data_IF_088776027285
#
_entry.id   IF_088776027285
#
_cell.length_a   1.000
_cell.length_b   1.000
_cell.length_c   1.000
_cell.angle_alpha   90.00
_cell.angle_beta   90.00
_cell.angle_gamma   90.00
#
_symmetry.space_group_name_H-M   'P 1'
#
loop_
_entity.id
_entity.type
_entity.pdbx_description
1 polymer ?
#
# COMPACT_ATOMS: atom_id res chain seq x y z
N UNK A 1 -9.42 -2.44 1.61
CA UNK A 1 -8.49 -3.48 1.24
C UNK A 1 -9.39 -4.48 0.74
N UNK A 2 -8.70 -5.41 0.53
CA UNK A 2 -9.43 -7.25 -0.22
C UNK A 2 -8.98 -7.93 1.16
N UNK A 3 -10.51 -8.34 1.01
CA UNK A 3 -10.76 -9.94 2.26
C UNK A 3 -9.58 -10.98 1.93
N UNK A 4 -9.32 -11.22 3.15
CA UNK A 4 -7.81 -12.31 4.03
C UNK A 4 -8.93 -13.43 3.36
N UNK A 5 -8.32 -14.14 2.55
CA UNK A 5 -8.37 -15.68 2.50
C UNK A 5 -7.86 -16.94 3.01
N UNK A 6 -6.19 -16.48 3.46
CA UNK A 6 -5.77 -17.78 3.61
C UNK A 6 -3.91 -17.06 3.80
N UNK A 7 -3.08 -17.81 4.18
CA UNK A 7 -1.99 -17.86 4.53
C UNK A 7 -0.99 -18.32 3.38
N UNK A 8 0.13 -17.65 3.14
CA UNK A 8 1.19 -18.11 2.24
C UNK A 8 1.60 -19.57 2.55
N UNK A 9 2.28 -19.35 3.90
CA UNK A 9 2.64 -20.70 4.60
C UNK A 9 1.95 -21.23 5.02
N UNK A 10 2.51 -21.21 6.87
CA UNK A 10 2.33 -22.46 7.88
C UNK A 10 1.00 -21.60 8.75
N UNK A 11 1.17 -20.01 8.67
CA UNK A 11 0.27 -18.92 9.01
C UNK A 11 -0.15 -18.79 10.24
N UNK A 12 -0.65 -17.60 10.50
CA UNK A 12 -1.30 -17.64 12.05
C UNK A 12 0.04 -17.46 13.16
N UNK A 13 0.94 -16.60 12.78
CA UNK A 13 1.94 -16.38 13.77
C UNK A 13 1.54 -15.02 13.89
N UNK A 14 2.37 -14.61 15.21
CA UNK A 14 1.76 -13.39 15.93
C UNK A 14 2.62 -12.41 15.10
N UNK A 15 0.97 -11.82 14.51
CA UNK A 15 1.59 -10.16 13.88
C UNK A 15 0.93 -10.94 12.45
N UNK A 16 1.10 -11.68 12.04
CA UNK A 16 0.74 -12.44 10.63
C UNK A 16 -1.13 -12.55 11.04
N UNK A 17 -1.96 -11.79 9.54
CA UNK A 17 -3.06 -12.16 9.57
C UNK A 17 -3.18 -12.71 7.68
N UNK A 18 -4.37 -13.11 7.72
CA UNK A 18 -4.76 -13.67 6.63
C UNK A 18 -5.14 -12.91 5.27
N UNK A 19 -3.70 -13.58 3.78
CA UNK A 19 -3.41 -12.52 2.81
C UNK A 19 -4.74 -12.75 1.75
N UNK A 20 -5.01 -11.96 0.74
CA UNK A 20 -6.08 -12.21 -0.27
C UNK A 20 -5.49 -12.86 -1.71
N UNK A 21 -4.01 -13.30 -1.42
CA UNK A 21 -3.62 -13.35 -2.63
C UNK A 21 -2.54 -14.72 -2.16
N UNK A 22 -2.40 -15.74 -2.91
CA UNK A 22 -1.23 -17.05 -2.77
C UNK A 22 0.15 -16.51 -2.63
N UNK A 23 1.22 -16.73 -2.10
CA UNK A 23 2.50 -15.97 -1.94
C UNK A 23 2.49 -14.11 -1.36
N UNK A 24 1.69 -14.00 -0.60
CA UNK A 24 1.55 -12.62 -0.25
C UNK A 24 1.22 -12.96 1.67
N UNK A 25 2.15 -12.30 1.78
CA UNK A 25 2.25 -12.23 3.31
C UNK A 25 1.08 -10.75 3.80
N UNK A 26 0.64 -10.78 5.09
CA UNK A 26 -0.34 -9.69 5.53
C UNK A 26 0.36 -9.56 6.84
N UNK A 27 0.27 -8.22 7.61
CA UNK A 27 0.83 -7.94 8.47
C UNK A 27 -0.52 -7.46 9.64
N UNK A 28 -0.79 -8.11 10.64
CA UNK A 28 -1.52 -7.26 11.19
C UNK A 28 -2.01 -5.82 11.17
N UNK A 29 -1.09 -5.33 11.45
CA UNK A 29 -1.41 -3.72 11.80
C UNK A 29 -1.33 -3.18 10.05
N UNK A 30 -0.57 -3.41 9.24
CA UNK A 30 -1.27 -3.16 7.91
C UNK A 30 -3.04 -3.39 7.94
N UNK A 31 -3.39 -4.10 7.93
CA UNK A 31 -4.81 -4.97 8.16
C UNK A 31 -5.86 -3.58 8.47
N UNK A 32 -5.48 -3.38 10.24
CA UNK A 32 -5.86 -2.83 10.89
C UNK A 32 -6.06 -1.41 10.21
N UNK A 33 -4.98 -0.69 10.53
CA UNK A 33 -4.48 0.33 9.50
C UNK A 33 -5.84 0.85 8.37
N UNK A 34 -5.37 -0.18 7.59
CA UNK A 34 -6.44 0.13 6.11
C UNK A 34 -8.01 0.15 6.84
N UNK A 35 -8.48 -0.11 8.18
CA UNK A 35 -9.76 -0.21 8.38
C UNK A 35 -10.30 1.10 9.59
N UNK A 36 -9.04 1.23 10.18
CA UNK A 36 -9.81 2.16 11.62
C UNK A 36 -10.08 3.58 11.10
N UNK A 37 -10.86 4.12 11.80
CA UNK A 37 -11.87 4.93 11.64
C UNK A 37 -10.55 6.31 11.34
N UNK A 38 -9.63 6.48 11.85
CA UNK A 38 -8.67 7.54 12.16
C UNK A 38 -7.75 7.71 11.04
N UNK A 39 -7.25 6.51 10.37
CA UNK A 39 -6.73 6.26 8.98
C UNK A 39 -7.10 5.47 7.65
N UNK A 40 -8.30 5.03 8.19
CA UNK A 40 -9.21 4.11 6.95
C UNK A 40 -9.30 5.13 5.50
N UNK A 41 -9.41 6.58 5.55
CA UNK A 41 -9.81 7.41 4.12
C UNK A 41 -8.38 7.66 3.74
N UNK A 42 -7.57 7.63 4.57
CA UNK A 42 -6.15 8.32 4.41
C UNK A 42 -5.15 7.36 3.21
N UNK A 43 -5.51 6.10 4.26
CA UNK A 43 -5.27 4.97 3.08
C UNK A 43 -5.73 4.47 1.87
N UNK A 44 -7.12 4.87 1.94
CA UNK A 44 -8.12 4.75 0.27
C UNK A 44 -7.65 5.75 -0.37
N UNK A 45 -7.03 6.94 0.15
CA UNK A 45 -6.92 8.51 -0.75
C UNK A 45 -5.36 8.09 -1.59
N UNK A 46 -4.29 7.37 -1.59
CA UNK A 46 -3.61 6.88 -1.95
C UNK A 46 -3.92 5.63 -3.09
N UNK A 47 -4.99 5.46 -3.53
CA UNK A 47 -5.34 4.63 -4.17
C UNK A 47 -5.76 5.06 -6.15
N UNK A 48 -4.88 5.07 -6.88
CA UNK A 48 -5.18 5.70 -7.81
C UNK A 48 -4.48 6.67 -7.86
N UNK A 49 -4.20 7.48 -7.27
CA UNK A 49 -3.23 8.71 -7.17
C UNK A 49 -1.80 8.82 -7.09
N UNK A 50 -1.10 8.39 -8.06
CA UNK A 50 0.41 8.69 -7.86
C UNK A 50 0.68 9.64 -7.39
N UNK A 51 0.67 10.99 -7.72
CA UNK A 51 1.20 12.21 -7.75
C UNK A 51 0.69 12.08 -5.79
N UNK A 52 -0.27 11.87 -5.33
CA UNK A 52 -0.01 11.85 -3.81
C UNK A 52 0.83 11.02 -2.78
N UNK A 53 1.06 9.62 -3.90
CA UNK A 53 1.69 8.46 -3.23
C UNK A 53 3.29 9.33 -2.99
N UNK A 54 3.34 9.68 -4.08
CA UNK A 54 4.99 10.19 -4.08
C UNK A 54 5.39 11.44 -3.30
N UNK A 55 4.50 12.42 -3.50
CA UNK A 55 4.54 13.40 -2.64
C UNK A 55 4.89 13.18 -1.04
N UNK A 56 3.36 12.77 -0.37
CA UNK A 56 3.21 12.19 0.62
C UNK A 56 4.71 11.41 1.22
N UNK A 57 4.85 10.36 0.54
CA UNK A 57 6.00 9.20 0.91
C UNK A 57 7.25 10.46 1.08
N UNK A 58 7.26 11.15 0.03
CA UNK A 58 8.72 11.94 -0.36
C UNK A 58 8.73 13.02 0.83
N UNK A 59 7.81 13.83 1.45
CA UNK A 59 7.99 14.11 2.23
C UNK A 59 7.89 13.70 3.97
N UNK A 60 7.27 12.62 3.91
CA UNK A 60 7.47 11.58 5.16
C UNK A 60 8.71 11.51 5.38
N UNK A 61 9.61 10.40 4.60
CA UNK A 61 10.73 10.22 4.47
C UNK A 61 12.01 11.37 4.21
N UNK A 62 11.49 12.47 3.70
CA UNK A 62 12.60 13.86 4.41
C UNK A 62 12.86 13.99 5.75
N UNK A 63 11.32 14.32 6.28
CA UNK A 63 11.01 14.56 8.18
C UNK A 63 11.76 13.27 8.72
N UNK A 64 11.72 11.98 8.10
CA UNK A 64 11.70 10.96 8.87
C UNK A 64 13.21 11.06 9.00
N UNK A 65 14.04 11.25 7.91
CA UNK A 65 15.23 10.92 8.01
C UNK A 65 16.41 12.20 8.72
N UNK A 66 16.18 13.04 9.04
CA UNK A 66 16.56 14.16 9.84
C UNK A 66 15.83 14.22 11.83
N UNK A 67 15.09 13.39 11.87
CA UNK A 67 14.16 13.21 12.75
C UNK A 67 15.41 13.29 14.28
N UNK A 68 15.24 13.97 14.95
CA UNK A 68 16.19 14.58 16.54
C UNK A 68 17.22 15.07 15.64
N UNK A 69 17.64 15.70 14.81
CA UNK A 69 18.95 16.63 13.91
C UNK A 69 18.71 18.51 13.91
N UNK A 70 19.00 18.99 14.10
CA UNK A 70 19.48 20.25 13.66
C UNK A 70 19.98 20.66 12.18
N UNK A 71 18.99 20.62 11.28
CA UNK A 71 19.06 21.04 9.93
C UNK A 71 20.31 21.86 9.52
N UNK A 72 20.13 22.96 10.35
CA UNK A 72 20.83 24.32 10.36
C UNK A 72 22.10 23.77 9.83
N UNK A 73 22.60 23.28 10.02
CA UNK A 73 24.09 22.41 10.46
C UNK A 73 24.25 21.66 9.04
N UNK A 74 23.36 21.24 8.20
CA UNK A 74 23.29 20.21 7.29
C UNK A 74 24.04 21.02 5.77
N UNK A 75 24.15 20.43 4.91
CA UNK A 75 24.04 20.57 3.43
C UNK A 75 23.50 19.42 3.20
N UNK A 76 22.89 20.66 1.94
CA UNK A 76 21.66 19.60 1.27
C UNK A 76 22.69 18.90 0.21
N UNK A 77 22.29 17.90 0.05
CA UNK A 77 23.33 16.58 -0.84
C UNK A 77 22.15 16.01 -1.99
N UNK A 78 20.78 16.62 -2.27
CA UNK A 78 19.68 15.85 -2.61
C UNK A 78 19.89 15.45 -4.34
N UNK A 79 21.06 16.51 -5.26
CA UNK A 79 20.95 16.62 -6.52
C UNK A 79 21.86 15.15 -6.42
N UNK A 80 21.94 14.34 -5.53
CA UNK A 80 22.89 12.92 -5.87
C UNK A 80 21.47 12.14 -6.18
N UNK A 81 20.96 12.00 -5.35
CA UNK A 81 19.81 11.10 -5.43
C UNK A 81 19.33 10.67 -7.21
N UNK A 82 19.19 9.56 -7.94
CA UNK A 82 18.88 9.58 -8.77
C UNK A 82 17.53 9.97 -9.01
N UNK A 83 16.62 10.96 -10.08
CA UNK A 83 15.34 10.92 -10.53
C UNK A 83 14.91 9.25 -10.93
N UNK A 84 13.58 9.10 -9.78
CA UNK A 84 12.96 7.87 -10.60
C UNK A 84 12.27 7.72 -11.96
N UNK A 85 12.36 6.56 -12.21
CA UNK A 85 11.22 5.97 -13.87
C UNK A 85 9.90 6.41 -13.07
N UNK A 86 8.91 7.19 -13.96
CA UNK A 86 7.56 7.52 -14.08
C UNK A 86 6.61 6.43 -13.91
N UNK A 87 5.74 5.82 -13.00
CA UNK A 87 5.21 5.27 -13.28
C UNK A 87 3.76 4.77 -14.73
N UNK A 88 4.12 4.33 -15.63
CA UNK A 88 3.06 4.05 -16.55
C UNK A 88 1.99 3.31 -16.74
N UNK A 89 1.98 2.89 -15.93
CA UNK A 89 1.23 1.45 -15.65
C UNK A 89 -0.46 1.89 -15.14
N UNK A 90 -1.62 1.44 -14.51
CA UNK A 90 -2.83 2.12 -14.37
C UNK A 90 -2.59 0.61 -13.00
N UNK A 91 -3.55 1.54 -12.00
CA UNK A 91 -4.03 0.24 -11.00
C UNK A 91 -5.03 -0.21 -11.50
N UNK A 92 -4.51 -1.46 -11.38
CA UNK A 92 -5.94 -2.63 -11.26
C UNK A 92 -6.11 -3.98 -9.98
N UNK A 93 -7.34 -4.21 -9.94
CA UNK A 93 -7.42 -5.05 -9.09
C UNK A 93 -6.57 -6.35 -9.91
N UNK A 94 -5.76 -7.09 -8.78
CA UNK A 94 -5.23 -8.30 -8.80
C UNK A 94 -6.37 -9.42 -9.82
N UNK A 95 -6.03 -10.34 -10.72
CA UNK A 95 -6.78 -11.09 -11.40
C UNK A 95 -7.63 -12.31 -10.56
N UNK A 96 -8.86 -12.44 -10.70
CA UNK A 96 -9.96 -13.16 -10.19
C UNK A 96 -10.57 -12.40 -8.63
N UNK A 97 -9.87 -11.23 -8.84
CA UNK A 97 -10.60 -10.20 -7.83
C UNK A 97 -11.70 -9.29 -8.20
N UNK A 98 -12.32 -8.85 -7.57
CA UNK A 98 -13.48 -7.83 -8.17
C UNK A 98 -13.48 -6.71 -6.70
N UNK A 99 -14.42 -5.85 -6.97
CA UNK A 99 -15.26 -5.02 -6.25
C UNK A 99 -15.58 -5.47 -4.84
N UNK A 100 -16.42 -6.82 -5.35
CA UNK A 100 -16.93 -7.50 -4.03
C UNK A 100 -15.81 -8.24 -3.24
N UNK A 101 -14.92 -8.42 -3.48
CA UNK A 101 -13.43 -8.35 -2.63
C UNK A 101 -13.07 -7.65 -1.73
N UNK A 102 -13.40 -6.30 -2.09
CA UNK A 102 -12.83 -5.09 -1.27
C UNK A 102 -14.00 -5.01 0.29
N UNK A 103 -13.32 -5.04 1.07
CA UNK A 103 -13.38 -4.69 2.49
C UNK A 103 -13.52 -2.95 3.10
N UNK A 104 -14.35 -2.37 2.49
CA UNK A 104 -14.16 -0.77 1.78
C UNK A 104 -14.28 -0.51 3.67
N UNK A 105 -13.77 0.49 4.08
CA UNK A 105 -13.50 1.33 5.15
C UNK A 105 -13.71 2.35 5.67
N UNK A 106 -13.50 3.51 4.50
CA UNK A 106 -13.57 4.99 4.35
C UNK A 106 -15.05 5.23 4.36
N UNK A 107 -15.55 5.80 5.66
CA UNK A 107 -16.74 5.94 5.91
C UNK A 107 -17.44 7.32 4.62
N UNK A 108 -16.50 8.24 4.49
CA UNK A 108 -16.57 9.48 3.66
C UNK A 108 -16.71 9.63 2.13
N UNK A 109 -16.44 8.30 1.46
CA UNK A 109 -15.68 8.02 0.16
C UNK A 109 -15.82 6.84 -0.29
N UNK A 110 -16.35 6.73 -1.30
CA UNK A 110 -16.34 5.28 -1.66
C UNK A 110 -14.98 4.73 -2.24
N UNK A 111 -14.55 3.27 -2.67
CA UNK A 111 -13.63 2.89 -2.79
C UNK A 111 -13.69 3.08 -4.79
N UNK A 112 -12.65 3.42 -5.03
CA UNK A 112 -12.21 3.75 -6.76
C UNK A 112 -12.64 2.74 -7.02
N UNK A 113 -13.61 2.65 -8.40
CA UNK A 113 -13.86 2.11 -9.47
C UNK A 113 -12.70 1.54 -10.38
N UNK A 114 -12.08 -0.16 -9.90
CA UNK A 114 -10.93 -0.38 -10.61
C UNK A 114 -11.56 -1.43 -11.58
N UNK A 115 -10.18 -1.71 -12.87
CA UNK A 115 -10.97 -2.90 -13.80
C UNK A 115 -9.74 -4.02 -12.61
N UNK A 116 -10.22 -5.52 -13.27
CA UNK A 116 -9.38 -6.37 -12.67
C UNK A 116 -8.40 -6.69 -13.97
N UNK A 117 -7.07 -7.27 -13.31
CA UNK A 117 -6.43 -7.73 -14.58
C UNK A 117 -6.76 -8.90 -15.31
N UNK A 118 -6.52 -8.96 -16.21
CA UNK A 118 -7.27 -10.42 -17.02
C UNK A 118 -6.28 -11.62 -16.54
N UNK A 119 -7.19 -12.85 -17.23
CA UNK A 119 -6.24 -14.11 -16.57
C UNK A 119 -6.59 -14.76 -15.51
N UNK A 120 -5.75 -15.74 -15.55
CA UNK A 120 -6.07 -16.61 -13.93
C UNK A 120 -5.41 -15.62 -13.05
N UNK A 121 -5.82 -16.34 -11.47
CA UNK A 121 -4.48 -15.56 -10.46
C UNK A 121 -3.60 -16.26 -10.30
N UNK A 122 -2.09 -15.74 -10.35
CA UNK A 122 -0.78 -16.15 -10.38
C UNK A 122 -0.66 -16.31 -8.64
N UNK A 123 0.26 -16.79 -8.29
CA UNK A 123 0.66 -16.54 -6.62
C UNK A 123 2.47 -15.38 -7.15
N UNK A 124 1.98 -14.67 -6.38
CA UNK A 124 3.38 -14.45 -5.99
C UNK A 124 4.60 -14.87 -5.53
N UNK A 125 5.47 -14.34 -6.73
CA UNK A 125 7.23 -14.97 -6.12
C UNK A 125 7.74 -14.29 -5.14
N UNK A 126 8.82 -15.12 -4.90
CA UNK A 126 9.04 -14.51 -3.34
C UNK A 126 10.53 -13.34 -4.06
N UNK A 127 10.59 -12.57 -3.01
CA UNK A 127 11.96 -11.84 -3.85
C UNK A 127 13.47 -12.24 -3.49
#
# INVERSE_FOLDING_TARGET
>A
QLRGTGFPGTGSHQGEVASPLKGMMRLQTDHLLARDSATNCEWQSFINDQEKLQESSGFAMSVLAVMGQDTTNFVDCTEAVPVPLPFTGTVKLPASKTMNDIEQACATGAFPKLATTPGPQTAIAPV
#
